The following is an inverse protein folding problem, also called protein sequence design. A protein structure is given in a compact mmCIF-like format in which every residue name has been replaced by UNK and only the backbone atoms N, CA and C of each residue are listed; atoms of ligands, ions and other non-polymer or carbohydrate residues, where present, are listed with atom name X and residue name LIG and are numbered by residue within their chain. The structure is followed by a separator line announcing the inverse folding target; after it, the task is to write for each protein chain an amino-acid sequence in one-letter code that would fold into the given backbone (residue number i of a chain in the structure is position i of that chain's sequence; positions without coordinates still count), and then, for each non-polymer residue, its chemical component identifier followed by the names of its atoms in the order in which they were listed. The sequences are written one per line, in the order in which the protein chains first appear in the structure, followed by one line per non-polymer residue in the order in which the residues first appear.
data_IF_144684576380
#
_entry.id   IF_144684576380
#
_cell.length_a   1.000
_cell.length_b   1.000
_cell.length_c   1.000
_cell.angle_alpha   90.00
_cell.angle_beta   90.00
_cell.angle_gamma   90.00
#
_symmetry.space_group_name_H-M   'P 1'
#
loop_
_entity.id
_entity.type
_entity.pdbx_description
1 polymer ?
#
# COMPACT_ATOMS: atom_id res chain seq x y z
N UNK A 1 -2.21 -1.57 56.76
CA UNK A 1 -2.11 -0.37 55.65
C UNK A 1 -4.07 0.18 55.73
N UNK A 2 -3.63 1.38 56.35
CA UNK A 2 -5.04 2.39 55.92
C UNK A 2 -5.16 2.35 54.64
N UNK A 3 -6.18 2.45 54.09
CA UNK A 3 -6.86 2.50 53.37
C UNK A 3 -7.43 4.01 53.26
N UNK A 4 -7.40 4.92 52.21
CA UNK A 4 -8.08 6.10 51.91
C UNK A 4 -9.14 5.89 50.55
N UNK A 5 -10.20 6.25 50.75
CA UNK A 5 -11.41 6.68 49.61
C UNK A 5 -10.68 7.69 49.03
N UNK A 6 -11.14 7.53 47.13
CA UNK A 6 -11.10 8.63 46.48
C UNK A 6 -12.41 9.17 46.65
N UNK A 7 -12.39 10.87 46.29
CA UNK A 7 -14.01 11.53 45.94
C UNK A 7 -14.81 11.25 44.96
N UNK A 8 -15.96 11.06 44.52
CA UNK A 8 -16.72 10.78 44.16
C UNK A 8 -16.86 11.75 42.57
N UNK A 9 -15.57 12.97 42.59
CA UNK A 9 -15.67 13.29 41.55
C UNK A 9 -13.86 12.95 40.98
N UNK A 10 -13.29 12.87 41.62
CA UNK A 10 -11.88 11.92 41.41
C UNK A 10 -12.43 10.49 40.65
N UNK A 11 -13.24 9.77 41.02
CA UNK A 11 -13.78 8.60 40.45
C UNK A 11 -14.36 8.85 38.99
N UNK A 12 -15.02 10.24 39.07
CA UNK A 12 -15.87 9.99 37.49
C UNK A 12 -14.18 10.79 36.40
N UNK A 13 -13.25 11.51 37.25
CA UNK A 13 -13.14 11.35 35.89
C UNK A 13 -11.91 10.50 35.93
N UNK A 14 -11.54 9.92 36.47
CA UNK A 14 -10.61 8.19 36.13
C UNK A 14 -11.49 7.49 35.43
N UNK A 15 -13.01 7.62 35.44
CA UNK A 15 -13.94 6.44 34.48
C UNK A 15 -13.81 7.54 33.23
N UNK A 16 -13.87 8.54 32.88
CA UNK A 16 -13.54 8.93 31.94
C UNK A 16 -12.13 9.13 31.21
N UNK A 17 -11.37 8.97 32.01
CA UNK A 17 -10.13 8.55 31.03
C UNK A 17 -9.99 7.46 30.99
N UNK A 18 -10.55 6.81 31.84
CA UNK A 18 -10.09 4.82 31.45
C UNK A 18 -11.19 4.78 30.06
N UNK A 19 -12.31 5.61 29.68
CA UNK A 19 -13.11 5.17 28.67
C UNK A 19 -12.94 6.06 27.37
N UNK A 20 -11.99 7.19 27.27
CA UNK A 20 -11.40 7.91 26.70
C UNK A 20 -9.97 6.81 25.93
N UNK A 21 -9.06 6.31 26.92
CA UNK A 21 -8.09 5.10 26.99
C UNK A 21 -8.63 4.56 26.32
N UNK A 22 -9.49 3.57 26.12
CA UNK A 22 -9.76 2.44 25.72
C UNK A 22 -10.85 2.75 24.18
N UNK A 23 -11.23 4.12 24.06
CA UNK A 23 -12.28 4.60 22.99
C UNK A 23 -10.37 4.63 21.65
N UNK A 24 -9.70 5.37 22.12
CA UNK A 24 -8.04 5.68 21.31
C UNK A 24 -7.51 4.56 21.06
N UNK A 25 -7.78 3.29 22.03
CA UNK A 25 -6.69 2.09 21.78
C UNK A 25 -7.55 1.22 20.68
N UNK A 26 -9.17 1.07 20.50
CA UNK A 26 -9.91 -0.02 19.59
C UNK A 26 -9.76 1.20 18.18
N UNK A 27 -9.49 3.00 18.53
CA UNK A 27 -9.47 2.97 17.20
C UNK A 27 -8.12 3.56 16.27
N UNK A 28 -7.17 3.35 17.22
CA UNK A 28 -5.80 2.98 16.79
C UNK A 28 -5.87 1.18 16.25
N UNK A 29 -6.65 0.65 16.55
CA UNK A 29 -6.21 -0.89 16.41
C UNK A 29 -7.29 -1.46 14.95
N UNK A 30 -7.96 -0.38 14.58
CA UNK A 30 -8.51 -0.07 13.38
C UNK A 30 -8.46 0.46 12.27
N UNK A 31 -7.30 1.49 12.88
CA UNK A 31 -6.40 1.80 11.68
C UNK A 31 -5.74 1.45 11.31
N UNK A 32 -4.66 0.62 12.12
CA UNK A 32 -3.15 -0.91 11.74
C UNK A 32 -3.99 -1.73 11.00
N UNK A 33 -5.40 -1.89 11.23
CA UNK A 33 -5.99 -2.99 10.24
C UNK A 33 -5.96 -2.57 9.08
N UNK A 34 -6.37 -1.02 8.71
CA UNK A 34 -7.10 -0.49 7.63
C UNK A 34 -5.77 -0.16 6.82
N UNK A 35 -4.48 0.32 7.17
CA UNK A 35 -3.10 0.03 6.76
C UNK A 35 -2.51 -0.64 6.24
N UNK A 36 -2.63 -2.35 7.10
CA UNK A 36 -2.10 -3.40 6.62
C UNK A 36 -3.21 -4.00 4.94
N UNK A 37 -4.15 -3.21 4.76
CA UNK A 37 -5.04 -3.82 4.08
C UNK A 37 -4.28 -2.86 2.89
N UNK A 38 -4.37 -1.70 2.89
CA UNK A 38 -3.62 -0.74 1.71
C UNK A 38 -2.06 -1.18 1.32
N UNK A 39 -1.42 -1.71 2.51
CA UNK A 39 0.16 -2.24 2.03
C UNK A 39 -0.18 -3.30 1.24
N UNK A 40 -0.71 -4.20 1.38
CA UNK A 40 -1.25 -5.40 0.52
C UNK A 40 -1.43 -5.19 -1.06
N UNK A 41 -2.46 -4.33 -0.95
CA UNK A 41 -2.82 -3.83 -2.07
C UNK A 41 -1.64 -2.89 -2.96
N UNK A 42 -0.76 -2.27 -1.94
CA UNK A 42 0.37 -1.97 -2.76
C UNK A 42 1.25 -3.13 -3.51
N UNK A 43 1.38 -3.62 -2.37
CA UNK A 43 2.59 -4.88 -2.60
C UNK A 43 1.89 -5.95 -4.22
N UNK A 44 0.84 -6.03 -4.61
CA UNK A 44 -0.30 -6.64 -5.77
C UNK A 44 0.15 -5.92 -6.79
N UNK A 45 -0.29 -4.49 -6.25
CA UNK A 45 0.18 -3.58 -7.87
C UNK A 45 1.47 -3.65 -8.23
N UNK A 46 2.66 -3.72 -7.07
CA UNK A 46 4.14 -3.75 -7.54
C UNK A 46 4.64 -5.08 -8.42
N UNK A 47 3.83 -5.97 -7.77
CA UNK A 47 3.72 -7.60 -8.15
C UNK A 47 3.42 -7.29 -9.73
N UNK A 48 1.97 -6.58 -10.06
CA UNK A 48 1.78 -6.96 -11.28
C UNK A 48 2.57 -5.88 -12.06
N UNK A 49 3.31 -4.92 -11.69
CA UNK A 49 3.89 -4.01 -12.55
C UNK A 49 4.96 -4.97 -12.24
N UNK A 50 5.90 -5.56 -12.21
CA UNK A 50 7.17 -6.18 -11.86
C UNK A 50 6.68 -7.28 -13.17
N UNK A 51 5.60 -7.64 -13.26
CA UNK A 51 5.38 -8.93 -14.56
C UNK A 51 5.33 -8.19 -15.83
N UNK A 52 4.32 -7.08 -15.56
CA UNK A 52 4.34 -6.13 -16.83
C UNK A 52 5.73 -6.08 -17.73
N UNK A 53 6.69 -5.31 -16.47
CA UNK A 53 7.97 -4.88 -16.71
C UNK A 53 8.80 -5.94 -17.86
N UNK A 54 8.74 -7.09 -17.15
CA UNK A 54 9.18 -8.42 -17.37
C UNK A 54 8.58 -8.62 -19.13
N UNK A 55 7.23 -8.76 -19.18
CA UNK A 55 6.53 -8.89 -20.42
C UNK A 55 6.91 -7.95 -21.62
N UNK A 56 7.12 -7.06 -21.37
CA UNK A 56 7.51 -5.66 -21.72
C UNK A 56 8.56 -5.77 -22.48
N UNK A 57 9.61 -6.41 -21.65
CA UNK A 57 11.15 -6.86 -21.98
C UNK A 57 10.66 -7.81 -22.65
N UNK A 58 10.42 -8.88 -22.42
CA UNK A 58 10.42 -10.24 -23.53
C UNK A 58 10.05 -9.61 -25.01
N UNK A 59 8.97 -9.00 -25.24
CA UNK A 59 8.40 -8.81 -26.27
C UNK A 59 9.27 -7.62 -27.16
N UNK A 60 10.03 -7.01 -26.43
CA UNK A 60 10.57 -5.98 -27.13
C UNK A 60 11.66 -6.77 -27.35
N UNK A 61 12.34 -7.73 -26.84
CA UNK A 61 13.65 -9.10 -27.21
C UNK A 61 13.08 -9.71 -29.22
N UNK A 62 12.40 -9.64 -28.59
CA UNK A 62 11.06 -10.80 -30.06
C UNK A 62 10.97 -9.78 -30.78
N UNK A 63 10.47 -8.28 -30.75
CA UNK A 63 10.52 -7.71 -32.02
C UNK A 63 12.05 -7.18 -32.28
N UNK A 64 13.20 -6.86 -31.54
CA UNK A 64 14.63 -6.55 -31.87
C UNK A 64 14.81 -7.83 -33.05
N UNK A 65 14.71 -9.51 -32.33
CA UNK A 65 14.99 -10.20 -32.71
C UNK A 65 14.13 -10.21 -34.20
N UNK A 66 13.21 -10.16 -35.18
CA UNK A 66 12.29 -10.12 -35.71
C UNK A 66 12.88 -9.19 -36.78
N UNK A 67 12.88 -7.76 -36.17
CA UNK A 67 12.90 -6.58 -37.04
C UNK A 67 14.24 -5.77 -37.12
N UNK A 68 15.28 -6.56 -36.47
CA UNK A 68 16.72 -6.01 -36.14
C UNK A 68 16.07 -4.71 -35.40
N UNK A 69 17.99 -3.87 -34.90
CA UNK A 69 17.19 -2.61 -33.68
C UNK A 69 16.80 -1.44 -34.99
N UNK A 70 16.06 -0.73 -34.14
CA UNK A 70 15.21 0.10 -34.52
C UNK A 70 14.09 0.71 -33.74
N UNK A 71 12.99 1.79 -34.59
CA UNK A 71 12.05 2.36 -33.79
C UNK A 71 10.66 2.05 -34.21
N UNK A 72 9.74 1.75 -33.13
CA UNK A 72 8.86 1.70 -33.31
C UNK A 72 7.68 2.82 -33.00
N UNK A 73 6.48 3.29 -34.26
CA UNK A 73 5.72 4.09 -34.38
C UNK A 73 4.25 3.83 -33.63
N UNK A 74 3.99 3.82 -32.65
CA UNK A 74 2.55 2.71 -32.14
C UNK A 74 1.29 3.02 -32.72
N UNK A 75 1.89 4.66 -33.31
CA UNK A 75 0.48 5.44 -33.85
C UNK A 75 0.12 4.81 -34.96
N UNK A 76 0.80 4.37 -36.26
CA UNK A 76 1.19 4.42 -37.57
C UNK A 76 0.86 2.36 -36.93
N UNK A 77 1.56 2.20 -36.11
CA UNK A 77 1.55 0.38 -36.44
C UNK A 77 2.99 0.24 -37.22
N UNK A 78 3.77 0.98 -37.32
CA UNK A 78 5.31 0.99 -38.22
C UNK A 78 6.68 0.67 -37.44
N UNK A 79 7.95 -0.04 -37.63
CA UNK A 79 8.68 -0.69 -37.49
C UNK A 79 10.10 0.38 -38.62
N UNK A 80 10.62 0.93 -38.04
CA UNK A 80 11.54 1.83 -38.58
C UNK A 80 13.16 0.89 -38.45
N UNK A 81 14.02 0.27 -39.12
CA UNK A 81 15.05 -0.17 -38.80
C UNK A 81 16.00 0.94 -38.38
N UNK A 82 16.95 1.12 -37.45
CA UNK A 82 18.27 2.42 -37.58
C UNK A 82 19.38 1.10 -38.15
N UNK A 83 19.23 2.06 -40.02
CA UNK A 83 20.27 1.92 -40.39
C UNK A 83 21.75 2.24 -39.50
#
# INVERSE_FOLDING_TARGET
MASKKLSESELQILEEFQTRNNDIVVQTGATELRIDVLERQKEELLEKFQKLTKDQAKFGKELQEKYGDGNIDLEKGEFTTAE
#
